data_IF_128742008161
#
_entry.id   IF_128742008161
#
_cell.length_a   1.000
_cell.length_b   1.000
_cell.length_c   1.000
_cell.angle_alpha   90.00
_cell.angle_beta   90.00
_cell.angle_gamma   90.00
#
_symmetry.space_group_name_H-M   'P 1'
#
loop_
_entity.id
_entity.type
_entity.pdbx_description
1 polymer ?
#
# COMPACT_ATOMS: atom_id res chain seq x y z
N UNK A 1 -18.57 -11.98 -16.75
CA UNK A 1 -18.80 -10.89 -15.77
C UNK A 1 -18.14 -10.03 -16.38
N UNK A 2 -16.64 -10.27 -16.58
CA UNK A 2 -16.15 -8.85 -17.13
C UNK A 2 -16.40 -8.19 -18.54
N UNK A 3 -17.63 -8.35 -19.35
CA UNK A 3 -17.94 -7.58 -20.47
C UNK A 3 -19.40 -7.32 -20.16
N UNK A 4 -19.79 -7.62 -18.92
CA UNK A 4 -20.85 -6.48 -18.22
C UNK A 4 -20.47 -5.73 -18.10
N UNK A 5 -19.19 -5.36 -16.92
CA UNK A 5 -18.56 -3.99 -15.97
C UNK A 5 -17.93 -3.25 -17.12
N UNK A 6 -18.02 -3.92 -18.25
CA UNK A 6 -17.24 -2.65 -19.31
C UNK A 6 -18.10 -2.03 -19.94
N UNK A 7 -19.52 -2.70 -20.26
CA UNK A 7 -20.46 -2.67 -20.90
C UNK A 7 -21.29 -1.51 -20.02
N UNK A 8 -21.38 -1.32 -18.97
CA UNK A 8 -22.11 -0.16 -17.93
C UNK A 8 -21.59 0.69 -17.61
N UNK A 9 -19.77 0.74 -17.46
CA UNK A 9 -19.00 1.70 -17.43
C UNK A 9 -19.13 2.57 -19.58
N UNK A 10 -19.04 2.23 -19.95
CA UNK A 10 -19.39 2.90 -21.42
C UNK A 10 -20.58 3.21 -21.47
N UNK A 11 -21.62 2.67 -21.27
CA UNK A 11 -22.93 3.19 -21.45
C UNK A 11 -23.25 4.61 -20.58
N UNK A 12 -22.76 4.61 -19.26
CA UNK A 12 -22.13 5.51 -18.50
C UNK A 12 -21.54 6.65 -18.65
N UNK A 13 -20.34 6.50 -19.54
CA UNK A 13 -19.33 7.34 -20.40
C UNK A 13 -20.53 8.15 -21.36
N UNK A 14 -20.94 7.48 -22.00
CA UNK A 14 -22.02 8.19 -22.85
C UNK A 14 -23.21 8.57 -23.07
N UNK A 15 -23.83 8.39 -21.36
CA UNK A 15 -24.50 8.96 -20.32
C UNK A 15 -24.37 10.42 -20.20
N UNK A 16 -22.87 10.59 -19.37
CA UNK A 16 -22.38 11.63 -19.30
C UNK A 16 -22.02 12.25 -20.46
N UNK A 17 -21.23 12.03 -21.58
CA UNK A 17 -21.22 13.03 -22.65
C UNK A 17 -22.60 13.79 -22.94
N UNK A 18 -23.23 12.73 -23.32
CA UNK A 18 -24.98 13.46 -23.32
C UNK A 18 -25.36 14.64 -22.48
N UNK A 19 -25.01 13.96 -21.12
CA UNK A 19 -25.54 14.59 -20.03
C UNK A 19 -24.52 16.42 -20.24
N UNK A 20 -23.12 16.06 -20.56
CA UNK A 20 -22.16 17.67 -20.28
C UNK A 20 -22.78 18.39 -22.06
N UNK A 21 -22.83 17.59 -23.33
CA UNK A 21 -23.72 18.20 -23.99
C UNK A 21 -24.69 19.30 -24.12
N UNK A 22 -25.47 18.64 -23.55
CA UNK A 22 -26.83 19.31 -22.74
C UNK A 22 -26.59 19.90 -21.73
N UNK A 23 -25.92 20.39 -20.65
CA UNK A 23 -25.77 21.17 -19.86
C UNK A 23 -24.84 22.18 -20.11
N UNK A 24 -23.58 22.10 -21.11
CA UNK A 24 -22.72 23.15 -21.88
C UNK A 24 -21.57 23.66 -21.11
N UNK A 25 -20.39 24.10 -21.76
CA UNK A 25 -19.33 24.26 -20.61
C UNK A 25 -19.28 24.68 -19.31
N UNK A 26 -19.90 26.27 -19.32
CA UNK A 26 -19.92 26.77 -17.58
C UNK A 26 -20.43 24.92 -16.95
N UNK A 27 -21.42 24.93 -16.82
CA UNK A 27 -22.02 23.95 -16.02
C UNK A 27 -21.18 22.35 -15.61
N UNK A 28 -20.72 22.10 -17.35
CA UNK A 28 -19.83 21.14 -16.64
C UNK A 28 -18.04 20.97 -16.14
N UNK A 29 -17.56 22.46 -16.14
CA UNK A 29 -16.60 22.91 -15.74
C UNK A 29 -16.49 23.39 -14.11
N UNK A 30 -17.94 23.95 -13.80
CA UNK A 30 -18.34 23.82 -12.45
C UNK A 30 -18.51 22.54 -11.15
N UNK A 31 -19.00 21.65 -12.33
CA UNK A 31 -18.82 20.51 -11.62
C UNK A 31 -17.92 19.58 -11.83
N UNK A 32 -16.87 19.97 -12.41
CA UNK A 32 -15.55 18.82 -12.47
C UNK A 32 -14.32 19.47 -11.31
N UNK A 33 -14.64 21.13 -11.22
CA UNK A 33 -14.17 22.16 -10.16
C UNK A 33 -14.61 21.20 -8.57
N UNK A 34 -16.11 21.01 -8.67
CA UNK A 34 -17.32 20.90 -7.59
C UNK A 34 -16.66 19.37 -7.15
N UNK A 35 -16.10 18.30 -7.84
CA UNK A 35 -15.59 17.04 -7.97
C UNK A 35 -14.18 17.09 -7.33
N UNK A 36 -13.39 17.82 -7.87
CA UNK A 36 -12.04 18.14 -7.27
C UNK A 36 -12.03 18.39 -5.71
N UNK A 37 -12.80 19.67 -5.61
CA UNK A 37 -12.69 20.74 -4.15
C UNK A 37 -13.56 19.54 -3.12
N UNK A 38 -14.67 18.70 -3.89
CA UNK A 38 -15.95 17.70 -2.65
C UNK A 38 -14.41 16.70 -2.44
N UNK A 39 -13.59 16.01 -3.32
CA UNK A 39 -12.63 15.07 -2.74
C UNK A 39 -11.49 15.99 -1.65
N UNK A 40 -11.23 16.75 -1.82
CA UNK A 40 -10.11 17.53 -0.91
C UNK A 40 -10.83 17.44 0.26
N UNK A 41 -12.00 17.97 0.42
CA UNK A 41 -12.60 18.12 1.53
C UNK A 41 -13.11 16.92 2.47
N UNK A 42 -13.38 15.79 1.60
CA UNK A 42 -14.00 14.38 2.08
C UNK A 42 -12.44 14.10 2.35
N UNK A 43 -11.11 13.66 1.85
CA UNK A 43 -9.85 13.65 2.45
C UNK A 43 -9.85 14.45 3.98
N UNK A 44 -9.91 15.88 3.69
CA UNK A 44 -9.62 16.33 5.71
C UNK A 44 -10.59 16.10 6.14
N UNK A 45 -11.77 15.54 6.35
CA UNK A 45 -12.84 15.56 6.90
C UNK A 45 -13.14 13.66 7.38
N UNK A 46 -12.46 12.56 6.05
CA UNK A 46 -12.51 11.31 6.35
C UNK A 46 -11.82 11.02 7.78
N UNK A 47 -10.81 11.64 8.34
CA UNK A 47 -10.35 10.76 9.20
C UNK A 47 -10.76 11.35 10.50
N UNK A 48 -11.53 12.49 10.83
CA UNK A 48 -12.00 12.93 11.81
C UNK A 48 -13.23 12.17 12.28
N UNK A 49 -14.39 12.06 11.12
CA UNK A 49 -15.58 11.05 11.05
C UNK A 49 -14.85 9.57 11.38
N UNK A 50 -14.11 8.79 10.98
CA UNK A 50 -13.23 7.69 11.20
C UNK A 50 -13.42 7.58 12.41
N UNK A 51 -12.34 8.61 12.90
CA UNK A 51 -12.15 8.95 14.61
C UNK A 51 -13.07 8.81 15.56
N UNK A 52 -14.23 9.13 15.23
CA UNK A 52 -15.54 9.08 15.92
C UNK A 52 -16.26 8.15 15.87
N UNK A 53 -16.34 6.92 14.57
CA UNK A 53 -17.45 5.84 14.19
C UNK A 53 -16.30 4.65 15.17
N UNK A 54 -14.80 5.27 15.60
CA UNK A 54 -14.03 4.02 16.10
C UNK A 54 -14.75 4.29 17.50
N UNK A 55 -14.62 5.25 18.16
CA UNK A 55 -14.47 5.46 19.50
C UNK A 55 -16.07 5.34 19.79
N UNK A 56 -16.75 4.17 19.13
CA UNK A 56 -18.50 4.19 18.83
C UNK A 56 -18.16 2.45 18.68
N UNK A 57 -16.91 1.89 18.67
CA UNK A 57 -16.80 0.36 18.59
C UNK A 57 -16.56 -0.46 17.20
N UNK A 58 -16.63 1.16 16.15
CA UNK A 58 -16.73 0.50 14.77
C UNK A 58 -14.86 0.81 14.77
N UNK A 59 -14.37 0.15 15.32
CA UNK A 59 -12.41 0.09 15.17
C UNK A 59 -12.03 -1.17 14.24
N UNK A 60 -12.68 -1.57 13.58
CA UNK A 60 -12.16 -2.49 12.52
C UNK A 60 -11.74 -2.36 11.46
N UNK A 61 -9.99 -2.44 10.56
CA UNK A 61 -9.68 -1.83 9.71
C UNK A 61 -11.10 -1.72 8.01
N UNK A 62 -11.34 -2.48 7.98
CA UNK A 62 -12.34 -3.23 7.06
C UNK A 62 -13.56 -1.73 7.00
N UNK A 63 -14.27 -1.47 8.39
CA UNK A 63 -14.99 -0.39 8.71
C UNK A 63 -14.52 0.72 8.76
N UNK A 64 -13.23 1.21 9.07
CA UNK A 64 -12.66 2.30 8.91
C UNK A 64 -12.67 3.02 7.36
N UNK A 65 -11.99 1.90 6.66
CA UNK A 65 -12.19 1.93 5.29
C UNK A 65 -13.06 2.31 4.53
N UNK A 66 -14.22 1.66 4.70
CA UNK A 66 -15.85 1.90 4.64
C UNK A 66 -16.38 3.11 4.74
N UNK A 67 -16.18 3.49 6.18
CA UNK A 67 -16.54 4.73 6.78
C UNK A 67 -15.62 6.03 5.82
N UNK A 68 -14.32 5.89 5.46
CA UNK A 68 -13.54 6.85 4.71
C UNK A 68 -14.32 7.11 3.58
N UNK A 69 -14.30 5.90 2.86
CA UNK A 69 -14.73 5.82 1.68
C UNK A 69 -16.28 6.66 1.50
N UNK A 70 -16.76 6.27 2.20
CA UNK A 70 -17.68 6.86 2.56
C UNK A 70 -18.44 8.38 2.72
N UNK A 71 -17.54 8.70 2.86
CA UNK A 71 -17.45 10.26 3.82
C UNK A 71 -16.77 11.12 2.73
N UNK A 72 -15.68 10.68 1.82
CA UNK A 72 -15.20 11.18 0.87
C UNK A 72 -16.17 10.84 -0.42
N UNK A 73 -17.21 10.28 -0.71
CA UNK A 73 -18.32 10.08 -2.13
C UNK A 73 -19.15 10.56 -1.83
N UNK A 74 -19.32 10.97 -0.30
CA UNK A 74 -21.04 12.06 0.41
C UNK A 74 -20.18 13.31 -0.04
N UNK A 75 -18.96 13.63 0.25
CA UNK A 75 -18.56 15.47 0.49
C UNK A 75 -17.89 15.28 -1.00
N UNK A 76 -17.44 14.60 -2.18
CA UNK A 76 -17.57 14.71 -3.12
C UNK A 76 -18.71 15.19 -4.25
N UNK A 77 -19.82 14.37 -3.58
CA UNK A 77 -21.17 14.26 -4.23
C UNK A 77 -21.88 15.58 -3.90
N UNK A 78 -21.77 15.66 -2.86
CA UNK A 78 -22.93 17.06 -2.09
C UNK A 78 -21.96 18.39 -2.88
N UNK A 79 -20.31 18.84 -3.15
CA UNK A 79 -20.10 19.70 -3.49
C UNK A 79 -20.00 19.57 -5.00
N UNK A 80 -20.16 18.63 -5.92
CA UNK A 80 -20.75 18.43 -7.22
C UNK A 80 -21.77 18.99 -7.44
N UNK A 81 -22.49 18.60 -6.71
CA UNK A 81 -24.20 18.87 -6.93
C UNK A 81 -23.94 20.71 -6.57
N UNK A 82 -24.01 21.21 -5.13
CA UNK A 82 -23.65 22.32 -5.16
C UNK A 82 -23.06 23.53 -6.31
N UNK A 83 -21.72 22.66 -6.70
CA UNK A 83 -20.97 23.59 -7.56
C UNK A 83 -21.72 23.83 -9.18
N UNK A 84 -22.36 22.42 -9.58
CA UNK A 84 -23.57 22.27 -10.36
C UNK A 84 -24.45 23.46 -10.51
N UNK A 85 -24.97 23.44 -9.39
CA UNK A 85 -26.29 24.66 -9.22
C UNK A 85 -25.79 25.64 -9.18
N UNK A 86 -24.32 26.34 -8.60
CA UNK A 86 -24.21 27.76 -8.60
C UNK A 86 -23.48 27.94 -10.42
N UNK A 87 -22.80 26.78 -11.08
CA UNK A 87 -22.51 27.22 -12.28
C UNK A 87 -24.01 27.11 -13.12
N UNK A 88 -25.04 26.86 -12.86
CA UNK A 88 -25.74 26.87 -13.50
C UNK A 88 -26.96 28.16 -12.87
N UNK A 89 -26.67 28.84 -12.38
CA UNK A 89 -27.00 30.40 -11.80
C UNK A 89 -26.34 31.01 -12.69
N UNK A 90 -24.85 31.18 -12.77
CA UNK A 90 -24.12 31.94 -13.84
C UNK A 90 -24.20 31.46 -14.76
N UNK A 91 -24.27 30.43 -15.21
CA UNK A 91 -24.56 30.06 -16.60
C UNK A 91 -25.79 30.70 -17.68
N UNK A 92 -26.50 31.05 -16.87
CA UNK A 92 -28.15 31.71 -17.30
C UNK A 92 -28.04 33.20 -17.66
N UNK A 93 -27.11 33.89 -16.65
CA UNK A 93 -26.37 35.43 -16.46
C UNK A 93 -25.34 35.57 -18.36
N UNK A 94 -24.88 34.59 -18.44
CA UNK A 94 -23.85 34.75 -19.29
C UNK A 94 -23.82 34.03 -21.01
N UNK A 95 -25.21 33.88 -21.02
CA UNK A 95 -25.38 32.79 -22.43
C UNK A 95 -26.06 33.81 -23.41
N UNK A 96 -25.22 34.85 -23.66
CA UNK A 96 -25.94 35.58 -25.13
C UNK A 96 -24.77 35.52 -26.01
N UNK A 97 -25.04 34.45 -27.27
CA UNK A 97 -23.93 34.65 -28.21
C UNK A 97 -24.26 33.70 -28.95
N UNK A 98 -23.95 33.69 -30.46
CA UNK A 98 -24.33 32.94 -31.39
C UNK A 98 -23.83 31.26 -31.77
N UNK A 99 -22.76 31.53 -30.78
CA UNK A 99 -21.67 29.88 -30.72
C UNK A 99 -21.68 28.60 -29.57
N UNK A 100 -23.31 28.35 -29.55
CA UNK A 100 -23.89 27.34 -28.70
C UNK A 100 -23.61 26.54 -28.89
N UNK A 101 -22.90 25.88 -30.29
CA UNK A 101 -22.69 23.68 -30.77
C UNK A 101 -21.33 23.97 -30.00
N UNK A 102 -20.01 25.23 -30.10
CA UNK A 102 -18.96 25.00 -29.58
C UNK A 102 -19.14 24.69 -27.46
N UNK A 103 -19.44 25.43 -27.21
CA UNK A 103 -20.42 25.47 -25.42
C UNK A 103 -20.85 24.22 -25.37
N UNK A 104 -21.95 23.25 -26.02
CA UNK A 104 -22.31 21.78 -26.25
C UNK A 104 -20.83 21.10 -26.12
N UNK A 105 -20.14 21.35 -27.25
CA UNK A 105 -19.03 20.58 -27.28
C UNK A 105 -17.84 20.59 -25.86
N UNK A 106 -17.81 21.49 -25.71
CA UNK A 106 -16.58 21.83 -24.64
C UNK A 106 -17.63 21.44 -23.53
N UNK A 107 -19.07 21.31 -23.04
CA UNK A 107 -19.57 20.66 -22.41
C UNK A 107 -19.25 19.24 -22.06
N UNK A 108 -19.78 18.31 -23.30
CA UNK A 108 -19.53 16.76 -23.60
C UNK A 108 -18.23 16.50 -23.13
N UNK A 109 -16.86 17.20 -23.35
CA UNK A 109 -15.64 16.87 -23.75
C UNK A 109 -15.41 17.08 -21.71
N UNK A 110 -15.82 17.64 -21.52
CA UNK A 110 -15.98 18.20 -19.70
C UNK A 110 -16.72 16.87 -19.04
N UNK A 111 -17.89 16.59 -19.63
CA UNK A 111 -18.86 15.65 -19.02
C UNK A 111 -17.69 14.05 -19.10
N UNK A 112 -16.78 13.66 -20.18
CA UNK A 112 -16.39 12.76 -20.49
C UNK A 112 -15.57 12.62 -19.45
N UNK A 113 -14.74 13.83 -19.55
CA UNK A 113 -13.37 13.67 -18.07
C UNK A 113 -13.74 13.68 -16.82
N UNK A 114 -15.22 14.43 -16.78
CA UNK A 114 -16.13 14.27 -15.23
C UNK A 114 -16.47 12.79 -15.23
N UNK A 115 -16.61 11.67 -16.04
CA UNK A 115 -16.74 10.48 -16.15
C UNK A 115 -15.67 9.44 -15.81
N UNK A 116 -14.47 10.31 -16.45
CA UNK A 116 -13.31 9.81 -16.54
C UNK A 116 -12.59 9.20 -15.31
N UNK A 117 -12.62 10.82 -14.63
CA UNK A 117 -12.60 10.68 -12.93
C UNK A 117 -12.98 9.71 -12.08
N UNK A 118 -14.27 10.31 -12.03
CA UNK A 118 -14.94 9.28 -11.02
C UNK A 118 -14.93 7.70 -11.47
N UNK A 119 -14.85 7.54 -12.64
CA UNK A 119 -14.40 5.67 -12.57
C UNK A 119 -13.42 5.21 -12.45
N UNK A 120 -12.19 6.22 -12.53
CA UNK A 120 -10.72 6.01 -12.07
C UNK A 120 -10.75 5.98 -10.54
N UNK A 121 -11.54 7.11 -10.08
CA UNK A 121 -11.61 7.01 -8.22
C UNK A 121 -12.18 5.48 -7.84
N UNK A 122 -13.99 5.39 -8.65
CA UNK A 122 -14.63 4.05 -7.94
C UNK A 122 -13.55 2.66 -8.08
N UNK A 123 -12.55 2.87 -9.45
CA UNK A 123 -11.68 1.12 -9.24
C UNK A 123 -10.91 1.39 -8.33
N UNK A 124 -10.32 2.17 -8.05
CA UNK A 124 -8.99 2.31 -6.96
C UNK A 124 -9.95 1.86 -6.22
N UNK A 125 -10.98 2.55 -5.13
CA UNK A 125 -12.04 2.21 -4.04
C UNK A 125 -12.09 0.75 -3.83
N UNK A 126 -12.28 -0.09 -5.18
CA UNK A 126 -12.88 -1.15 -5.50
C UNK A 126 -11.70 -2.15 -5.40
N UNK A 127 -10.32 -1.66 -5.59
CA UNK A 127 -9.40 -2.43 -5.37
C UNK A 127 -9.11 -2.22 -3.74
N UNK A 128 -8.84 -1.14 -3.47
CA UNK A 128 -8.82 -1.41 -1.71
C UNK A 128 -10.02 -1.96 -1.25
N UNK A 129 -10.88 -2.67 -1.13
CA UNK A 129 -12.12 -3.40 -0.84
C UNK A 129 -11.10 -5.10 -0.50
N UNK A 130 -11.55 -5.81 0.45
CA UNK A 130 -11.08 -7.12 0.55
C UNK A 130 -12.17 -7.90 -0.66
N UNK A 131 -13.01 -7.50 -0.88
CA UNK A 131 -13.98 -8.29 -1.38
C UNK A 131 -13.65 -8.70 -3.19
N UNK A 132 -12.75 -10.38 -2.80
CA UNK A 132 -11.99 -11.29 -4.10
C UNK A 132 -13.37 -10.81 -5.19
N UNK A 133 -14.69 -10.67 -5.84
CA UNK A 133 -15.59 -9.74 -6.91
C UNK A 133 -15.28 -8.75 -6.89
N UNK A 134 -15.50 -7.38 -6.05
CA UNK A 134 -15.51 -6.66 -6.61
C UNK A 134 -13.43 -6.26 -7.10
N UNK A 135 -13.15 -7.05 -6.14
CA UNK A 135 -11.09 -6.46 -6.70
C UNK A 135 -11.13 -7.53 -7.97
N UNK A 136 -11.64 -8.30 -8.27
CA UNK A 136 -11.87 -8.80 -9.85
C UNK A 136 -12.22 -8.55 -10.52
N UNK A 137 -13.24 -7.58 -10.62
CA UNK A 137 -14.42 -6.86 -11.51
C UNK A 137 -13.54 -5.75 -11.74
N UNK A 138 -12.65 -5.00 -11.02
CA UNK A 138 -11.84 -3.91 -11.06
C UNK A 138 -10.85 -4.01 -12.27
N UNK A 139 -10.07 -5.43 -11.50
CA UNK A 139 -8.77 -6.01 -12.36
C UNK A 139 -8.95 -6.22 -13.86
N UNK A 140 -10.48 -7.12 -14.15
CA UNK A 140 -10.84 -7.47 -15.36
C UNK A 140 -10.94 -6.77 -16.39
N UNK A 141 -11.40 -5.30 -15.55
CA UNK A 141 -11.87 -4.02 -16.92
C UNK A 141 -11.47 -3.51 -17.34
N UNK A 142 -11.50 -3.71 -18.94
CA UNK A 142 -10.84 -3.03 -19.91
C UNK A 142 -10.66 -1.27 -20.46
N UNK A 143 -11.76 -0.78 -19.43
CA UNK A 143 -12.04 0.74 -19.06
C UNK A 143 -11.08 0.82 -18.14
N UNK A 144 -11.09 0.68 -17.02
CA UNK A 144 -10.42 0.82 -16.08
C UNK A 144 -8.92 0.76 -16.19
N UNK A 145 -8.34 -0.50 -16.83
CA UNK A 145 -7.21 -0.48 -17.61
C UNK A 145 -6.74 0.68 -18.32
N UNK A 146 -7.46 1.06 -19.14
CA UNK A 146 -7.23 1.98 -19.65
C UNK A 146 -7.52 3.41 -19.50
N UNK A 147 -8.09 4.17 -18.62
CA UNK A 147 -8.06 5.21 -18.03
C UNK A 147 -6.83 5.33 -16.83
N UNK A 148 -6.55 4.37 -16.29
CA UNK A 148 -5.45 4.11 -15.15
C UNK A 148 -4.08 4.13 -16.07
N UNK A 149 -3.53 4.07 -17.52
CA UNK A 149 -2.76 4.24 -18.00
C UNK A 149 -3.03 5.48 -18.84
N UNK A 150 -3.91 6.15 -18.93
CA UNK A 150 -3.86 7.69 -19.41
C UNK A 150 -3.37 8.65 -18.27
N UNK A 151 -4.03 8.05 -16.93
CA UNK A 151 -3.70 8.85 -15.61
C UNK A 151 -2.57 9.29 -15.54
N UNK A 152 -2.36 9.97 -15.20
CA UNK A 152 -0.47 10.86 -14.85
C UNK A 152 0.11 9.91 -13.26
N UNK A 153 -0.64 9.59 -12.39
CA UNK A 153 -0.96 8.83 -11.40
C UNK A 153 -1.66 7.57 -11.36
N UNK A 154 -1.51 6.50 -11.69
CA UNK A 154 -2.01 5.48 -10.80
C UNK A 154 -3.26 5.44 -9.63
N UNK A 155 -4.36 4.89 -9.86
CA UNK A 155 -5.53 5.21 -8.82
C UNK A 155 -5.20 5.11 -7.67
N UNK A 156 -4.51 3.52 -7.38
CA UNK A 156 -3.89 3.08 -6.35
C UNK A 156 -3.38 3.43 -5.56
N UNK A 157 -1.96 4.30 -6.58
CA UNK A 157 -0.74 5.54 -5.82
C UNK A 157 -1.77 6.34 -5.10
N UNK A 158 -3.02 6.68 -5.25
CA UNK A 158 -3.16 8.25 -4.64
C UNK A 158 -4.23 7.34 -3.72
N UNK A 159 -4.87 6.57 -3.77
CA UNK A 159 -5.90 5.70 -2.61
C UNK A 159 -4.39 5.32 -2.12
N UNK A 160 -3.74 4.85 -2.07
CA UNK A 160 -2.49 4.51 -1.44
C UNK A 160 -1.79 5.02 -0.42
N UNK A 161 -2.15 6.61 -0.82
CA UNK A 161 -1.68 8.10 -0.13
C UNK A 161 -2.60 8.23 0.58
N UNK A 162 -4.03 8.11 0.81
CA UNK A 162 -5.40 7.90 1.38
C UNK A 162 -4.87 6.62 2.42
N UNK A 163 -4.69 5.97 2.20
CA UNK A 163 -3.95 4.54 2.85
C UNK A 163 -3.01 4.93 3.76
N UNK A 164 -2.26 5.78 3.51
CA UNK A 164 -0.83 6.16 3.76
C UNK A 164 -1.44 7.25 5.01
N UNK A 165 -2.08 8.18 5.02
CA UNK A 165 -2.78 8.99 5.86
C UNK A 165 -3.75 8.26 6.71
N UNK A 166 -4.05 7.40 6.53
CA UNK A 166 -5.21 6.32 7.44
C UNK A 166 -4.41 5.31 8.41
N UNK A 167 -3.30 5.15 7.56
CA UNK A 167 -1.73 3.81 8.16
C UNK A 167 -1.00 4.91 8.80
N UNK A 168 -0.80 6.02 8.31
CA UNK A 168 0.13 6.87 9.31
C UNK A 168 -0.10 6.75 10.69
N UNK A 169 -1.33 5.95 10.82
CA UNK A 169 -1.68 5.40 11.90
C UNK A 169 -1.37 4.04 12.73
N UNK A 170 -0.49 3.40 11.69
CA UNK A 170 -0.21 1.77 11.58
C UNK A 170 1.09 1.29 11.52
N UNK A 171 2.10 1.82 10.53
CA UNK A 171 3.53 1.57 10.27
C UNK A 171 4.07 2.56 11.58
N UNK A 172 5.09 1.33 12.29
CA UNK A 172 5.95 1.90 12.97
C UNK A 172 6.68 3.16 12.80
N UNK A 173 6.42 4.02 13.69
CA UNK A 173 7.30 5.61 13.40
C UNK A 173 9.22 4.89 13.39
N UNK A 174 9.61 5.41 11.90
CA UNK A 174 10.83 4.84 11.96
C UNK A 174 11.96 6.15 12.91
N UNK A 175 11.03 7.27 12.89
CA UNK A 175 11.91 8.44 13.20
C UNK A 175 10.78 9.67 13.94
N UNK A 176 11.27 9.89 15.39
CA UNK A 176 10.18 10.40 16.47
C UNK A 176 10.52 12.13 15.44
N UNK A 177 11.87 12.63 15.29
CA UNK A 177 12.26 13.91 15.07
C UNK A 177 12.08 14.22 13.65
N UNK A 178 11.66 13.23 12.54
CA UNK A 178 12.07 13.68 11.33
C UNK A 178 13.04 13.04 10.64
N UNK A 179 12.71 12.85 9.14
CA UNK A 179 13.43 11.88 8.26
C UNK A 179 14.69 12.93 7.53
N UNK A 180 16.16 12.48 7.50
CA UNK A 180 17.47 13.18 6.96
C UNK A 180 17.47 12.03 6.04
N UNK A 181 16.70 12.56 4.69
CA UNK A 181 17.07 11.65 3.72
C UNK A 181 18.38 12.07 2.63
N UNK A 182 19.73 10.99 2.87
CA UNK A 182 20.85 11.48 1.90
C UNK A 182 20.54 11.23 0.63
N UNK A 183 20.89 12.21 -0.31
CA UNK A 183 21.11 11.89 -2.09
C UNK A 183 21.67 10.99 -2.47
N UNK A 184 21.17 9.83 -3.17
CA UNK A 184 22.64 8.93 -4.02
C UNK A 184 21.86 8.88 -5.16
N UNK A 185 22.45 8.82 -6.15
CA UNK A 185 21.75 8.13 -7.65
C UNK A 185 20.99 7.29 -7.29
N UNK A 186 19.83 6.89 -8.57
CA UNK A 186 19.10 5.84 -8.54
C UNK A 186 19.49 4.94 -8.78
N UNK A 187 19.16 3.45 -8.40
CA UNK A 187 19.39 2.34 -8.16
C UNK A 187 19.25 1.82 -10.32
N UNK A 188 20.25 1.15 -10.23
CA UNK A 188 20.43 0.09 -11.73
C UNK A 188 19.46 -0.97 -11.54
N UNK A 189 18.90 -0.95 -12.60
CA UNK A 189 17.33 -1.81 -13.08
C UNK A 189 17.57 -3.26 -13.05
N UNK A 190 18.90 -3.58 -13.37
CA UNK A 190 19.71 -4.91 -13.61
C UNK A 190 19.57 -5.69 -12.24
N UNK A 191 18.84 -7.02 -12.03
CA UNK A 191 18.55 -7.92 -11.69
C UNK A 191 19.92 -8.76 -11.58
N UNK A 192 20.95 -9.00 -10.92
CA UNK A 192 22.01 -10.42 -11.11
C UNK A 192 21.11 -11.90 -11.03
N UNK A 193 21.45 -13.09 -11.40
CA UNK A 193 21.09 -13.63 -11.70
C UNK A 193 20.72 -14.84 -10.40
N UNK A 194 22.20 -14.54 -9.28
CA UNK A 194 22.14 -14.81 -8.03
C UNK A 194 20.80 -14.10 -7.08
N UNK A 195 20.63 -12.91 -7.12
CA UNK A 195 19.57 -12.21 -6.79
C UNK A 195 18.14 -13.46 -7.11
N UNK A 196 18.06 -13.06 -8.80
CA UNK A 196 16.69 -13.87 -9.30
C UNK A 196 16.25 -15.29 -8.67
N UNK A 197 17.19 -15.84 -8.05
CA UNK A 197 17.75 -17.60 -7.67
C UNK A 197 16.97 -17.50 -6.14
N UNK A 198 17.25 -16.59 -5.38
CA UNK A 198 16.34 -16.24 -4.25
C UNK A 198 14.87 -16.32 -4.04
N UNK A 199 14.20 -16.19 -5.23
CA UNK A 199 13.14 -16.70 -5.17
C UNK A 199 12.32 -17.64 -4.79
N UNK A 200 13.28 -18.93 -4.07
CA UNK A 200 12.50 -20.28 -4.11
C UNK A 200 13.05 -20.22 -2.13
N UNK A 201 13.52 -19.33 -2.17
CA UNK A 201 13.57 -19.52 -0.60
C UNK A 201 13.19 -17.89 0.34
N UNK A 202 12.33 -16.91 -0.42
CA UNK A 202 11.68 -16.14 -0.25
C UNK A 202 9.99 -16.52 -0.15
N UNK A 203 9.10 -16.35 1.02
CA UNK A 203 7.88 -17.01 0.86
C UNK A 203 6.91 -15.66 1.47
N UNK A 204 5.96 -15.74 1.58
CA UNK A 204 4.72 -15.14 1.62
C UNK A 204 4.12 -15.47 3.48
N UNK A 205 4.45 -14.61 3.85
CA UNK A 205 3.57 -14.69 4.93
C UNK A 205 2.41 -14.10 5.79
N UNK A 206 1.51 -14.79 5.60
CA UNK A 206 -0.23 -14.60 6.03
C UNK A 206 -0.81 -15.19 7.61
N UNK A 207 -0.49 -14.07 8.52
CA UNK A 207 -1.54 -14.17 10.15
C UNK A 207 -2.68 -13.27 10.05
N UNK A 208 -3.56 -14.23 10.86
CA UNK A 208 -4.76 -14.25 11.08
C UNK A 208 -4.72 -13.50 12.47
N UNK A 209 -5.33 -12.48 12.14
CA UNK A 209 -5.99 -11.44 13.67
C UNK A 209 -7.03 -11.04 13.45
N UNK A 210 -8.22 -12.45 14.30
CA UNK A 210 -9.23 -11.68 14.79
C UNK A 210 -9.73 -10.79 15.88
N UNK A 211 -9.17 -10.93 16.36
CA UNK A 211 -8.90 -10.23 17.42
C UNK A 211 -8.51 -8.87 17.32
N UNK A 212 -8.02 -8.40 16.39
CA UNK A 212 -7.08 -6.78 15.71
C UNK A 212 -8.50 -6.67 14.69
N UNK A 213 -9.06 -6.99 14.08
CA UNK A 213 -10.27 -7.20 13.12
C UNK A 213 -9.81 -7.10 11.56
N UNK A 214 -8.38 -7.45 11.35
CA UNK A 214 -7.58 -7.60 9.72
C UNK A 214 -6.99 -8.21 10.24
N UNK A 215 -6.73 -9.66 9.05
CA UNK A 215 -5.60 -10.03 8.89
C UNK A 215 -4.21 -9.18 8.25
N UNK A 216 -3.14 -9.45 8.47
CA UNK A 216 -2.00 -9.36 8.18
C UNK A 216 -1.38 -9.86 6.92
N UNK A 217 -0.34 -9.80 6.08
CA UNK A 217 0.71 -10.34 5.36
C UNK A 217 1.69 -9.28 5.15
N UNK A 218 2.82 -10.34 5.08
CA UNK A 218 4.30 -10.08 4.64
C UNK A 218 5.20 -10.83 3.54
N UNK A 219 6.10 -10.16 3.78
CA UNK A 219 7.06 -11.72 3.10
C UNK A 219 8.33 -11.87 4.32
N UNK A 220 8.74 -13.37 3.95
CA UNK A 220 9.74 -14.07 4.65
C UNK A 220 10.91 -14.23 3.86
N UNK A 221 12.02 -15.01 4.93
CA UNK A 221 12.80 -15.59 3.91
C UNK A 221 13.30 -17.13 4.87
N UNK A 222 14.28 -17.70 4.04
CA UNK A 222 14.28 -19.08 4.91
C UNK A 222 15.84 -18.57 5.07
N UNK A 223 16.12 -18.54 7.02
CA UNK A 223 16.97 -18.21 7.10
C UNK A 223 17.92 -19.77 7.53
N UNK A 224 17.31 -20.72 7.48
CA UNK A 224 17.77 -22.11 8.24
C UNK A 224 16.35 -22.85 7.65
N UNK A 225 16.79 -24.39 6.97
CA UNK A 225 15.98 -25.33 6.97
C UNK A 225 14.55 -25.00 8.44
N UNK A 226 13.52 -24.94 7.64
CA UNK A 226 12.00 -25.05 8.46
C UNK A 226 12.17 -23.62 9.34
N UNK A 227 13.18 -22.54 8.77
CA UNK A 227 12.92 -21.61 9.86
C UNK A 227 13.17 -20.44 8.77
N UNK A 228 11.89 -18.96 9.41
CA UNK A 228 11.77 -18.22 8.43
C UNK A 228 12.07 -16.73 9.00
N UNK A 229 12.77 -16.18 8.54
CA UNK A 229 12.76 -14.76 9.46
C UNK A 229 11.54 -13.78 8.60
N UNK A 230 10.75 -12.49 9.15
CA UNK A 230 10.10 -12.03 8.83
C UNK A 230 10.06 -10.56 9.91
N UNK A 231 9.06 -9.62 9.77
CA UNK A 231 8.91 -8.72 10.93
C UNK A 231 7.99 -9.30 11.84
N UNK A 232 8.45 -8.73 13.19
CA UNK A 232 7.19 -8.56 14.11
C UNK A 232 5.86 -8.10 14.14
N UNK A 233 5.73 -6.92 13.35
CA UNK A 233 4.56 -6.76 13.33
C UNK A 233 3.63 -7.14 12.07
N UNK A 234 4.25 -7.99 11.51
CA UNK A 234 3.40 -9.02 10.50
C UNK A 234 2.47 -10.05 11.17
N UNK A 235 3.16 -10.27 12.33
CA UNK A 235 2.62 -11.25 12.91
C UNK A 235 1.99 -11.24 14.60
N UNK A 236 2.27 -9.94 15.15
CA UNK A 236 1.97 -9.71 16.02
C UNK A 236 0.34 -9.64 16.51
N UNK A 237 0.09 -10.21 17.44
CA UNK A 237 -1.74 -10.31 17.48
C UNK A 237 -2.11 -11.56 16.76
N UNK A 238 -1.56 -12.04 16.48
CA UNK A 238 -1.95 -13.66 15.34
C UNK A 238 -2.59 -14.50 16.11
N UNK A 239 -3.53 -15.28 15.96
CA UNK A 239 -3.94 -16.26 16.10
C UNK A 239 -3.67 -17.37 15.20
N UNK A 240 -3.35 -17.30 14.68
CA UNK A 240 -2.48 -18.16 13.59
C UNK A 240 -1.58 -17.49 12.27
N UNK A 241 -0.51 -18.47 11.94
CA UNK A 241 0.33 -18.24 11.02
C UNK A 241 0.73 -19.18 9.86
N UNK A 242 0.38 -19.05 8.50
CA UNK A 242 0.94 -19.74 7.86
C UNK A 242 1.78 -18.74 6.61
N UNK A 243 2.91 -20.14 5.66
CA UNK A 243 3.73 -19.84 5.02
C UNK A 243 3.40 -19.97 3.67
N UNK A 244 3.42 -19.50 2.66
CA UNK A 244 3.34 -19.87 0.98
C UNK A 244 4.70 -19.92 0.33
N UNK A 245 4.96 -20.84 -0.29
CA UNK A 245 6.17 -20.99 -1.22
C UNK A 245 5.91 -20.12 -2.21
N UNK A 246 6.79 -19.06 -3.51
CA UNK A 246 6.50 -19.22 -4.51
C UNK A 246 6.31 -20.15 -5.55
N UNK A 247 5.39 -20.31 -6.41
CA UNK A 247 4.73 -21.09 -7.21
C UNK A 247 4.09 -22.16 -6.67
N UNK A 248 4.02 -22.00 -5.29
CA UNK A 248 3.16 -23.51 -4.97
C UNK A 248 1.31 -22.48 -3.97
N UNK A 249 0.62 -23.41 -4.62
CA UNK A 249 -0.61 -22.98 -4.25
C UNK A 249 -1.17 -23.31 -2.71
N UNK A 250 -0.16 -24.41 -1.65
CA UNK A 250 -0.10 -24.83 -0.67
C UNK A 250 0.64 -24.03 0.69
N UNK A 251 -0.18 -23.58 1.47
CA UNK A 251 0.07 -23.21 2.72
C UNK A 251 0.75 -23.84 3.98
N UNK A 252 1.84 -23.83 4.59
CA UNK A 252 2.18 -24.21 5.90
C UNK A 252 2.37 -24.16 7.03
N UNK A 253 1.72 -24.47 7.62
CA UNK A 253 1.30 -23.99 9.00
C UNK A 253 2.55 -23.32 9.73
N UNK A 254 2.87 -22.19 10.50
CA UNK A 254 3.85 -21.45 11.02
C UNK A 254 3.70 -21.56 12.39
N UNK A 255 4.71 -22.06 13.24
CA UNK A 255 4.90 -21.39 14.63
C UNK A 255 5.91 -20.11 14.96
N UNK A 256 5.30 -19.48 15.61
CA UNK A 256 6.40 -18.25 16.36
C UNK A 256 7.25 -18.87 17.31
N UNK A 257 8.45 -18.70 17.19
CA UNK A 257 9.90 -19.23 18.27
C UNK A 257 10.59 -18.08 18.59
N UNK A 258 10.42 -17.05 17.73
CA UNK A 258 11.17 -16.00 18.16
C UNK A 258 10.63 -14.55 17.74
N UNK A 259 10.53 -13.29 18.66
CA UNK A 259 9.57 -12.09 18.62
C UNK A 259 10.39 -11.64 19.21
N UNK A 260 10.48 -10.00 18.77
CA UNK A 260 11.15 -8.89 19.22
C UNK A 260 10.63 -7.85 18.70
N UNK A 261 9.34 -7.31 19.69
CA UNK A 261 8.55 -6.20 19.00
C UNK A 261 9.45 -4.75 19.11
N UNK A 262 10.35 -4.81 19.75
CA UNK A 262 11.35 -3.42 19.87
C UNK A 262 12.36 -3.38 18.43
N UNK A 263 13.04 -4.57 17.93
CA UNK A 263 13.40 -4.45 16.84
C UNK A 263 12.32 -4.94 15.19
N UNK A 264 11.29 -5.21 15.70
CA UNK A 264 10.63 -5.52 14.63
C UNK A 264 10.52 -6.69 13.79
N UNK A 265 11.21 -7.56 14.55
CA UNK A 265 11.46 -8.93 13.99
C UNK A 265 10.52 -10.88 14.60
N UNK A 266 10.69 -11.27 13.88
CA UNK A 266 9.79 -12.42 14.01
C UNK A 266 10.76 -13.83 13.55
N UNK A 267 10.89 -14.95 14.47
CA UNK A 267 11.27 -16.09 13.67
C UNK A 267 10.19 -17.15 13.57
N UNK A 268 9.35 -17.88 12.49
CA UNK A 268 9.05 -18.65 12.41
C UNK A 268 9.80 -20.10 12.43
N UNK A 269 9.02 -21.09 12.79
CA UNK A 269 9.05 -22.53 12.72
C UNK A 269 8.02 -23.39 11.70
N UNK A 270 8.46 -23.80 10.39
CA UNK A 270 7.65 -24.29 9.62
C UNK A 270 8.27 -25.71 8.94
N UNK A 271 7.51 -26.82 9.87
CA UNK A 271 8.59 -27.81 9.94
C UNK A 271 8.58 -28.44 8.76
N UNK A 272 7.25 -28.38 7.80
CA UNK A 272 7.76 -28.80 6.01
C UNK A 272 7.54 -28.38 5.54
N UNK A 273 8.65 -26.74 5.59
CA UNK A 273 9.25 -25.97 4.40
C UNK A 273 10.14 -26.53 3.84
N UNK A 274 10.55 -27.21 2.75
CA UNK A 274 11.30 -27.81 1.98
C UNK A 274 12.26 -26.58 1.13
N UNK A 275 11.69 -25.19 1.17
CA UNK A 275 13.10 -24.36 0.32
C UNK A 275 14.20 -23.98 1.01
N UNK A 276 15.15 -24.01 0.48
CA UNK A 276 16.42 -23.36 0.56
C UNK A 276 16.69 -22.66 1.58
N UNK A 277 17.69 -22.30 2.29
CA UNK A 277 18.16 -21.51 3.21
C UNK A 277 19.02 -20.36 2.46
N UNK A 278 18.74 -18.86 2.61
CA UNK A 278 19.63 -17.86 1.81
C UNK A 278 20.87 -17.88 2.87
N UNK A 279 22.25 -17.23 2.65
CA UNK A 279 23.33 -17.56 2.93
C UNK A 279 23.05 -15.71 3.32
N UNK A 280 23.66 -15.42 4.62
CA UNK A 280 24.06 -13.99 5.33
C UNK A 280 25.31 -13.76 5.00
N UNK A 281 24.85 -12.96 4.23
CA UNK A 281 26.22 -11.44 4.08
C UNK A 281 26.65 -10.58 4.36
N UNK A 282 27.66 -9.60 4.17
CA UNK A 282 28.13 -8.99 4.96
C UNK A 282 27.32 -8.04 5.35
N UNK A 283 27.60 -6.45 6.30
CA UNK A 283 26.89 -5.26 5.89
C UNK A 283 27.22 -4.86 4.66
N UNK A 284 26.37 -3.55 4.55
CA UNK A 284 26.72 -2.95 2.55
C UNK A 284 27.23 -1.70 3.42
N UNK A 285 27.68 -0.98 2.51
CA UNK A 285 28.46 0.47 2.83
C UNK A 285 27.44 1.51 1.62
N UNK A 286 27.12 3.36 2.35
CA UNK A 286 26.89 3.69 1.58
C UNK A 286 27.42 3.47 -0.32
N UNK A 287 26.34 3.70 -1.13
CA UNK A 287 26.26 3.62 -2.59
C UNK A 287 25.81 2.02 -3.35
N UNK A 288 26.43 0.86 -1.91
CA UNK A 288 26.08 -0.26 -2.67
C UNK A 288 25.14 -0.71 -3.12
N UNK A 289 24.82 -1.51 -4.04
CA UNK A 289 23.60 -1.58 -4.61
C UNK A 289 23.06 -3.07 -3.84
N UNK A 290 21.97 -2.79 -3.67
CA UNK A 290 21.20 -3.79 -2.71
C UNK A 290 19.94 -4.40 -3.58
N UNK A 291 18.97 -5.18 -3.21
CA UNK A 291 17.84 -5.70 -3.79
C UNK A 291 16.68 -6.08 -2.67
N UNK A 292 15.53 -5.50 -2.77
CA UNK A 292 14.23 -6.24 -1.70
C UNK A 292 13.81 -7.45 -2.60
N UNK A 293 13.25 -7.93 -2.24
CA UNK A 293 13.03 -9.27 -2.36
C UNK A 293 11.76 -9.48 -1.45
N UNK A 294 10.40 -9.91 -2.22
CA UNK A 294 9.43 -10.05 -1.49
C UNK A 294 7.64 -10.02 -2.35
N UNK A 295 6.85 -9.97 -1.50
CA UNK A 295 5.43 -10.04 -2.21
C UNK A 295 4.21 -9.19 -1.52
N UNK A 296 4.58 -8.04 -2.67
CA UNK A 296 3.85 -6.82 -2.30
C UNK A 296 2.61 -6.91 -2.78
N UNK A 297 1.98 -6.47 -1.94
CA UNK A 297 -0.36 -6.79 -1.46
C UNK A 297 -0.20 -8.11 -1.77
N UNK A 298 0.32 -9.35 -1.40
CA UNK A 298 0.07 -10.48 -1.75
C UNK A 298 0.17 -10.89 -2.70
N UNK A 299 0.99 -10.17 -4.09
CA UNK A 299 1.18 -10.48 -5.62
C UNK A 299 1.81 -11.48 -5.76
N UNK A 300 2.37 -11.35 -7.33
CA UNK A 300 3.44 -12.06 -7.66
C UNK A 300 5.07 -12.03 -6.65
N UNK A 301 5.66 -13.32 -6.83
CA UNK A 301 7.35 -12.58 -5.86
C UNK A 301 7.41 -11.09 -7.09
N UNK A 302 8.84 -10.08 -6.53
CA UNK A 302 9.06 -9.24 -7.19
C UNK A 302 10.84 -9.15 -6.29
N UNK A 303 11.39 -8.15 -7.18
CA UNK A 303 12.74 -7.94 -7.00
C UNK A 303 12.72 -6.85 -7.07
N UNK A 304 12.73 -5.71 -6.24
CA UNK A 304 12.82 -4.18 -6.36
C UNK A 304 14.57 -4.16 -5.98
N UNK A 305 15.09 -3.06 -7.22
CA UNK A 305 16.65 -3.11 -6.94
C UNK A 305 16.07 -1.74 -6.06
N UNK A 306 17.53 -1.74 -5.15
CA UNK A 306 17.88 -0.49 -4.04
C UNK A 306 19.34 0.02 -4.25
N UNK A 307 19.18 1.45 -3.73
CA UNK A 307 20.97 1.87 -3.27
C UNK A 307 21.24 2.19 -2.06
N UNK A 308 22.11 1.59 -1.57
CA UNK A 308 22.11 2.14 -0.24
C UNK A 308 22.66 3.66 0.01
N UNK A 309 21.65 4.72 0.80
CA UNK A 309 22.00 6.06 1.17
C UNK A 309 22.94 6.23 2.35
N UNK A 310 22.66 5.41 3.27
CA UNK A 310 23.67 5.01 4.52
C UNK A 310 22.94 4.21 5.65
N UNK A 311 23.97 4.54 6.57
CA UNK A 311 23.67 3.00 7.76
C UNK A 311 23.95 4.42 8.72
N UNK A 312 22.63 3.98 9.52
CA UNK A 312 21.79 4.78 10.55
C UNK A 312 21.30 4.18 11.85
N UNK A 313 21.77 5.05 12.95
CA UNK A 313 20.90 4.36 14.02
C UNK A 313 19.95 5.53 14.26
N UNK A 314 18.69 4.73 14.12
CA UNK A 314 17.42 5.88 14.13
C UNK A 314 16.34 5.69 15.45
N UNK A 315 16.27 6.54 15.64
CA UNK A 315 15.43 6.88 16.77
C UNK A 315 13.94 6.79 16.72
N UNK A 316 13.29 5.56 16.65
CA UNK A 316 11.77 6.07 16.37
C UNK A 316 10.61 5.04 17.85
N UNK A 317 9.71 4.79 17.37
CA UNK A 317 9.27 3.71 18.37
C UNK A 317 8.82 2.02 17.97
N UNK A 318 8.41 1.10 19.26
CA UNK A 318 8.46 -0.23 18.55
C UNK A 318 6.78 -0.69 18.18
N UNK A 319 7.02 -1.33 18.35
CA UNK A 319 5.76 -1.93 17.32
C UNK A 319 4.31 -1.64 17.50
N UNK A 320 4.25 -1.31 19.08
CA UNK A 320 3.25 -0.94 19.83
C UNK A 320 3.42 0.71 19.88
N UNK A 321 4.26 1.23 19.83
CA UNK A 321 3.91 3.01 19.95
C UNK A 321 4.05 2.91 21.60
N UNK A 322 4.28 2.34 22.13
CA UNK A 322 4.58 2.10 23.56
C UNK A 322 5.51 2.97 24.27
N UNK A 323 6.66 2.82 23.42
CA UNK A 323 7.84 3.06 24.04
C UNK A 323 8.96 3.40 22.78
N UNK A 324 10.03 4.44 23.40
CA UNK A 324 11.39 4.51 22.06
C UNK A 324 12.32 3.60 21.85
N UNK A 325 12.53 3.69 20.76
CA UNK A 325 13.51 2.55 20.64
C UNK A 325 14.92 2.81 19.47
N UNK A 326 15.89 2.52 20.04
CA UNK A 326 16.73 2.87 18.95
C UNK A 326 17.07 1.66 17.86
N UNK A 327 17.08 1.85 16.60
CA UNK A 327 17.66 0.80 15.63
C UNK A 327 18.66 0.84 14.55
N UNK A 328 19.78 0.15 14.03
CA UNK A 328 20.62 -0.24 13.05
C UNK A 328 20.11 -0.44 11.69
N UNK A 329 19.71 0.92 11.05
CA UNK A 329 19.05 0.59 10.13
C UNK A 329 20.11 0.70 8.86
N UNK A 330 19.62 0.53 7.45
CA UNK A 330 19.93 1.44 6.39
C UNK A 330 18.84 2.01 5.62
N UNK A 331 19.40 3.14 5.49
CA UNK A 331 18.76 4.20 4.59
C UNK A 331 18.32 3.52 3.12
N UNK A 332 17.63 3.73 1.80
CA UNK A 332 17.25 2.79 0.89
C UNK A 332 17.09 3.70 -0.20
N UNK A 333 17.27 4.17 -1.08
CA UNK A 333 16.81 4.57 -2.42
C UNK A 333 15.98 3.60 -3.33
N UNK A 334 14.78 3.62 -3.54
CA UNK A 334 14.07 3.04 -4.19
C UNK A 334 13.04 2.23 -3.97
N UNK A 335 11.92 2.25 -4.40
CA UNK A 335 10.48 1.52 -4.17
C UNK A 335 10.61 0.54 -2.80
N UNK A 336 9.55 1.29 -2.19
CA UNK A 336 9.05 -0.57 -0.98
C UNK A 336 7.93 0.03 -0.88
N UNK A 337 7.08 -1.14 -1.05
CA UNK A 337 5.75 -1.33 -1.04
C UNK A 337 5.27 -1.89 0.45
N UNK A 338 3.88 -1.93 0.57
CA UNK A 338 3.14 -2.81 1.63
C UNK A 338 3.48 -4.44 0.97
N UNK A 339 3.29 -5.38 2.24
CA UNK A 339 4.16 -6.43 1.74
C UNK A 339 5.23 -7.15 1.57
N UNK A 340 6.27 -6.04 1.54
CA UNK A 340 7.88 -6.56 1.79
C UNK A 340 7.99 -6.59 2.61
N UNK A 341 7.31 -6.07 3.68
CA UNK A 341 7.55 -6.16 4.96
C UNK A 341 8.29 -7.06 5.93
N UNK A 342 9.57 -7.77 5.81
CA UNK A 342 10.13 -8.98 6.46
C UNK A 342 10.70 -9.60 5.35
N UNK A 343 10.59 -9.12 4.15
CA UNK A 343 11.45 -9.98 3.28
C UNK A 343 13.08 -9.21 3.08
N UNK A 344 14.00 -10.50 2.68
CA UNK A 344 14.80 -9.65 2.52
C UNK A 344 15.63 -8.73 1.98
N UNK A 345 16.87 -8.17 2.47
CA UNK A 345 17.52 -7.23 1.63
C UNK A 345 18.76 -7.61 0.96
N UNK A 346 18.75 -7.94 -0.27
CA UNK A 346 19.87 -9.12 -0.85
C UNK A 346 21.29 -7.68 -1.17
N UNK A 347 22.38 -8.15 -0.74
CA UNK A 347 23.84 -7.94 -2.03
C UNK A 347 23.67 -8.65 -3.24
N UNK A 348 24.26 -8.30 -4.27
CA UNK A 348 24.48 -8.07 -5.13
C UNK A 348 24.44 -9.82 -5.71
N UNK A 349 25.21 -10.63 -4.72
CA UNK A 349 25.50 -11.83 -4.73
C UNK A 349 24.41 -13.35 -4.16
N UNK A 350 23.45 -11.90 -4.13
CA UNK A 350 21.82 -12.79 -3.46
C UNK A 350 21.94 -13.56 -2.21
N UNK A 351 22.86 -13.03 -1.51
CA UNK A 351 22.98 -13.22 0.00
C UNK A 351 22.41 -11.55 0.81
N UNK A 352 21.90 -12.02 2.15
CA UNK A 352 21.24 -11.40 2.75
C UNK A 352 22.20 -10.37 3.67
N UNK A 353 21.73 -8.84 3.34
CA UNK A 353 22.29 -7.94 4.37
C UNK A 353 21.75 -7.61 5.20
N UNK A 354 20.38 -7.66 4.99
CA UNK A 354 19.22 -6.98 5.76
C UNK A 354 17.82 -7.25 6.20
N UNK A 355 17.16 -7.30 6.59
CA UNK A 355 15.56 -7.10 6.24
C UNK A 355 14.50 -6.03 6.15
N UNK A 356 13.74 -5.97 5.72
CA UNK A 356 12.96 -4.50 4.80
C UNK A 356 12.05 -4.63 6.06
N UNK A 357 11.61 -3.51 6.35
CA UNK A 357 10.74 -3.50 7.17
C UNK A 357 10.02 -1.70 7.10
N UNK A 358 10.01 -0.69 6.49
CA UNK A 358 9.62 0.33 6.50
C UNK A 358 9.86 0.87 5.20
N UNK A 359 8.81 1.89 4.75
CA UNK A 359 8.70 2.92 4.21
C UNK A 359 9.04 4.11 4.03
N UNK A 360 9.70 5.27 3.45
CA UNK A 360 9.54 6.94 4.20
C UNK A 360 7.89 7.61 4.42
N UNK A 361 8.06 8.14 5.29
CA UNK A 361 6.52 8.71 5.59
C UNK A 361 6.58 9.95 4.18
N UNK A 362 7.41 10.38 3.93
CA UNK A 362 7.91 12.07 3.47
C UNK A 362 8.18 11.25 2.17
N UNK A 363 8.98 10.33 1.82
CA UNK A 363 9.43 10.34 0.29
C UNK A 363 9.33 8.80 -0.61
N UNK A 364 8.75 8.67 -1.44
CA UNK A 364 8.00 7.69 -2.22
C UNK A 364 8.84 6.86 -2.34
N UNK A 365 10.27 7.34 -2.42
CA UNK A 365 11.44 6.70 -3.13
C UNK A 365 12.54 6.30 -2.40
N UNK A 366 11.87 6.29 -0.67
CA UNK A 366 12.85 5.80 0.53
C UNK A 366 12.11 4.34 0.92
N UNK A 367 13.16 3.54 0.99
CA UNK A 367 12.98 2.55 2.01
C UNK A 367 13.72 2.42 3.02
N UNK A 368 13.18 1.58 4.16
CA UNK A 368 14.04 1.45 4.81
C UNK A 368 14.61 -0.42 5.60
N UNK A 369 15.72 -0.51 5.81
CA UNK A 369 15.79 -2.32 6.44
C UNK A 369 16.25 -2.36 7.43
N UNK A 370 16.22 -3.30 8.45
CA UNK A 370 17.17 -3.59 9.75
C UNK A 370 18.48 -4.20 9.06
N UNK A 371 19.59 -3.49 9.92
CA UNK A 371 20.85 -4.49 9.29
C UNK A 371 20.99 -5.67 10.08
N UNK A 372 22.27 -6.40 9.46
CA UNK A 372 22.24 -7.87 10.18
C UNK A 372 22.65 -7.65 12.11
N UNK A 373 23.18 -6.56 12.21
CA UNK A 373 23.10 -6.27 13.95
C UNK A 373 21.92 -6.27 14.33
N UNK A 374 20.99 -6.26 14.13
CA UNK A 374 19.80 -6.31 14.28
C UNK A 374 19.31 -7.46 14.53
N UNK A 375 19.36 -8.23 13.52
CA UNK A 375 18.90 -9.53 13.13
C UNK A 375 19.95 -10.86 13.77
N UNK A 376 20.69 -10.59 13.89
CA UNK A 376 21.62 -11.42 14.71
C UNK A 376 21.35 -11.85 16.34
N UNK A 377 21.20 -10.65 17.15
CA UNK A 377 20.46 -11.07 18.49
C UNK A 377 18.78 -11.41 18.76
N UNK A 378 18.33 -11.34 17.26
CA UNK A 378 16.74 -12.44 17.54
C UNK A 378 17.21 -13.59 16.82
N UNK A 379 18.08 -13.93 15.78
CA UNK A 379 18.45 -15.67 15.60
C UNK A 379 19.37 -16.14 16.81
N UNK A 380 19.87 -15.52 17.72
CA UNK A 380 19.92 -16.40 19.07
C UNK A 380 19.03 -16.53 19.94
N UNK A 381 18.02 -15.84 19.72
CA UNK A 381 16.93 -16.20 20.95
C UNK A 381 16.12 -17.03 20.65
N UNK A 382 16.38 -17.93 19.55
CA UNK A 382 15.38 -18.55 19.07
C UNK A 382 15.62 -19.74 20.06
N UNK A 383 13.94 -19.93 20.04
CA UNK A 383 13.67 -20.76 21.03
C UNK A 383 13.11 -22.20 20.76
N UNK A 384 12.97 -23.45 21.02
CA UNK A 384 12.16 -25.06 20.58
C UNK A 384 10.64 -24.92 20.66
N UNK A 385 9.93 -23.45 21.67
CA UNK A 385 9.00 -23.57 22.48
C UNK A 385 8.33 -22.58 21.49
N UNK A 386 6.81 -22.91 21.21
CA UNK A 386 5.81 -21.89 20.98
C UNK A 386 5.66 -20.44 21.40
N UNK A 387 5.67 -19.25 20.89
CA UNK A 387 6.06 -17.76 22.33
C UNK A 387 4.35 -17.51 21.34
N UNK A 388 3.77 -16.71 22.35
CA UNK A 388 2.88 -15.56 21.56
C UNK A 388 3.02 -14.34 21.29
N UNK A 389 2.11 -13.82 20.03
CA UNK A 389 2.79 -12.78 19.30
C UNK A 389 2.30 -11.23 20.20
N UNK A 390 1.89 -11.37 21.19
CA UNK A 390 2.08 -10.69 22.08
C UNK A 390 0.19 -10.04 21.40
N UNK A 391 -0.38 -8.44 21.90
CA UNK A 391 -1.31 -7.65 21.53
C UNK A 391 -1.43 -7.66 19.94
N UNK A 392 -2.09 -6.92 19.34
CA UNK A 392 -2.26 -6.30 18.23
C UNK A 392 -1.10 -5.47 17.89
N UNK A 393 -0.49 -5.02 17.08
CA UNK A 393 0.35 -3.85 16.78
C UNK A 393 -0.74 -2.51 16.57
N UNK A 394 0.17 -1.41 16.79
CA UNK A 394 -0.83 0.04 16.97
C UNK A 394 -1.13 0.37 15.96
N UNK A 395 -1.34 -0.49 14.77
CA UNK A 395 -1.68 -0.27 13.16
C UNK A 395 -1.77 -1.48 12.77
#
# INVERSE_FOLDING_TARGET
MEIVVDVVLVVLGILAIAAGWSKGAIRSAGTLVGLGLGLWLGLTIAPIVVGWFADSGFGGVTQRSVVAAVVIIVCAGVVYAIAGALASIIGKLLRHGPIRWLDSLVGAVLGLATWAVVVWLLAGFALATNLATVVQAANSSRVVSTLNSMAPLPSSTVLGAVDDALAGAGLPKVFEGGETIKAVPAPDGSVPAAVSASEQSVVTVLASKPACGVDSEGSGWVVQRGRVVTNAHVVAGSSSIVVRMSGSPDVERATLVAFDPSRDLAVLDVTDLTAPALDIGPDLTAGAAAFAAGYPGNGPFTIAPQRVRDRVVARGTDIYQSGSVDRDIYSLRGVVRPGNSGGPLLDSDGRVAGVVFARSATNPDTGYALTLAELRPVLSSVGSAPISSGACSAG
#
